data_IF_254075438144
#
_entry.id   IF_254075438144
#
_cell.length_a   1.000
_cell.length_b   1.000
_cell.length_c   1.000
_cell.angle_alpha   90.00
_cell.angle_beta   90.00
_cell.angle_gamma   90.00
#
_symmetry.space_group_name_H-M   'P 1'
#
loop_
_entity.id
_entity.type
_entity.pdbx_description
1 polymer ?
#
# COMPACT_ATOMS: atom_id res chain seq x y z
N UNK A 1 16.21 -14.69 -24.64
CA UNK A 1 15.24 -15.09 -23.21
C UNK A 1 14.08 -16.09 -24.30
N UNK A 2 14.97 -17.30 -23.48
CA UNK A 2 13.55 -18.91 -24.26
C UNK A 2 12.91 -18.94 -22.79
N UNK A 3 11.80 -18.48 -22.89
CA UNK A 3 10.95 -19.39 -21.92
C UNK A 3 10.04 -20.08 -22.31
N UNK A 4 10.07 -21.19 -21.24
CA UNK A 4 9.76 -22.36 -21.41
C UNK A 4 7.98 -22.18 -21.82
N UNK A 5 7.56 -23.21 -21.89
CA UNK A 5 5.63 -23.58 -21.91
C UNK A 5 5.29 -23.22 -20.78
N UNK A 6 5.95 -23.85 -19.75
CA UNK A 6 5.38 -23.64 -18.11
C UNK A 6 5.29 -22.61 -18.27
N UNK A 7 6.56 -21.76 -17.96
CA UNK A 7 6.67 -20.26 -17.98
C UNK A 7 6.07 -19.33 -18.42
N UNK A 8 5.19 -19.54 -19.58
CA UNK A 8 4.40 -18.77 -20.57
C UNK A 8 2.73 -19.17 -20.00
N UNK A 9 3.29 -20.12 -19.36
CA UNK A 9 1.21 -20.61 -18.75
C UNK A 9 1.52 -19.38 -17.61
N UNK A 10 2.26 -19.45 -16.76
CA UNK A 10 2.38 -19.10 -15.39
C UNK A 10 2.37 -17.47 -15.55
N UNK A 11 2.73 -16.80 -16.51
CA UNK A 11 2.46 -15.65 -16.92
C UNK A 11 1.45 -15.19 -17.64
N UNK A 12 0.44 -16.04 -18.51
CA UNK A 12 -1.04 -15.63 -18.23
C UNK A 12 -1.50 -16.06 -17.35
N UNK A 13 -1.38 -16.65 -16.27
CA UNK A 13 -2.45 -16.58 -14.81
C UNK A 13 -1.94 -15.94 -14.32
N UNK A 14 -0.90 -15.23 -14.02
CA UNK A 14 -0.64 -13.91 -13.22
C UNK A 14 -1.33 -13.02 -14.05
N UNK A 15 -1.49 -12.75 -14.79
CA UNK A 15 -1.75 -11.50 -15.51
C UNK A 15 -3.27 -11.67 -15.29
N UNK A 16 -4.04 -12.60 -15.10
CA UNK A 16 -5.79 -13.02 -14.79
C UNK A 16 -5.78 -12.35 -13.35
N UNK A 17 -5.01 -12.73 -12.39
CA UNK A 17 -4.72 -12.42 -10.94
C UNK A 17 -4.55 -10.40 -10.95
N UNK A 18 -3.99 -10.07 -11.73
CA UNK A 18 -3.82 -8.80 -11.72
C UNK A 18 -5.42 -8.33 -12.18
N UNK A 19 -6.13 -9.01 -13.22
CA UNK A 19 -7.44 -8.40 -13.52
C UNK A 19 -8.41 -8.32 -12.64
N UNK A 20 -8.15 -9.19 -11.53
CA UNK A 20 -8.95 -9.73 -10.60
C UNK A 20 -9.65 -8.36 -9.33
N UNK A 21 -10.73 -8.81 -8.97
CA UNK A 21 -10.88 -7.47 -7.79
C UNK A 21 -10.17 -8.36 -6.59
N UNK A 22 -9.65 -7.27 -5.76
CA UNK A 22 -9.08 -7.49 -5.00
C UNK A 22 -9.66 -8.99 -3.99
N UNK A 23 -9.06 -10.19 -3.73
CA UNK A 23 -9.62 -11.43 -3.13
C UNK A 23 -8.33 -11.73 -1.94
N UNK A 24 -8.43 -11.86 -0.68
CA UNK A 24 -7.91 -12.54 -0.05
C UNK A 24 -7.44 -14.02 -0.55
N UNK A 25 -6.21 -14.07 -0.09
CA UNK A 25 -5.09 -15.56 -1.17
C UNK A 25 -4.19 -15.26 -1.95
N UNK A 26 -4.72 -14.37 -2.77
CA UNK A 26 -4.07 -13.80 -4.19
C UNK A 26 -2.39 -14.02 -3.93
N UNK A 27 -2.16 -13.05 -2.61
CA UNK A 27 -0.33 -13.45 -2.57
C UNK A 27 -0.09 -15.31 -2.61
N UNK A 28 -0.28 -15.93 -1.76
CA UNK A 28 -0.46 -17.13 -1.93
C UNK A 28 -0.46 -18.28 -2.75
N UNK A 29 -1.70 -17.46 -3.75
CA UNK A 29 -1.63 -18.07 -5.19
C UNK A 29 -0.55 -17.40 -5.94
N UNK A 30 -0.27 -16.47 -6.20
CA UNK A 30 0.89 -16.12 -6.63
C UNK A 30 2.18 -17.13 -6.56
N UNK A 31 2.63 -17.02 -5.03
CA UNK A 31 3.54 -17.54 -4.67
C UNK A 31 3.66 -19.12 -5.21
N UNK A 32 2.44 -19.56 -5.18
CA UNK A 32 2.33 -20.87 -5.47
C UNK A 32 2.27 -21.33 -7.21
N UNK A 33 1.95 -20.53 -7.78
CA UNK A 33 2.00 -19.53 -9.43
C UNK A 33 4.08 -19.71 -9.88
N UNK A 34 4.42 -19.11 -8.87
CA UNK A 34 5.70 -18.65 -9.25
C UNK A 34 6.14 -19.64 -9.22
N UNK A 35 6.04 -20.72 -8.06
CA UNK A 35 6.98 -22.01 -7.84
C UNK A 35 6.80 -23.16 -8.81
N UNK A 36 5.64 -23.08 -9.52
CA UNK A 36 5.43 -23.89 -11.08
C UNK A 36 6.65 -23.90 -11.95
N UNK A 37 6.79 -22.55 -11.75
CA UNK A 37 7.89 -22.14 -12.91
C UNK A 37 9.38 -21.58 -12.88
N UNK A 38 9.58 -21.13 -10.91
CA UNK A 38 11.02 -20.75 -10.80
C UNK A 38 11.51 -22.27 -10.17
N UNK A 39 10.41 -23.34 -9.30
CA UNK A 39 11.48 -23.98 -8.54
C UNK A 39 12.03 -23.92 -7.36
N UNK A 40 11.43 -22.82 -6.67
CA UNK A 40 12.25 -22.96 -5.14
C UNK A 40 11.80 -23.31 -4.30
N UNK A 41 12.76 -23.58 -3.26
CA UNK A 41 12.19 -24.08 -1.78
C UNK A 41 11.29 -23.06 -0.62
N UNK A 42 12.03 -21.49 -0.40
CA UNK A 42 11.26 -20.92 0.44
C UNK A 42 11.03 -19.42 -0.80
N UNK A 43 9.67 -18.39 -0.57
CA UNK A 43 10.03 -17.39 -1.23
C UNK A 43 8.93 -16.33 -0.37
N UNK A 44 9.17 -15.42 -0.61
CA UNK A 44 8.19 -14.37 0.17
C UNK A 44 8.19 -13.07 -1.07
N UNK A 45 7.27 -12.17 -0.60
CA UNK A 45 6.70 -11.22 -1.05
C UNK A 45 6.44 -9.93 -0.15
N UNK A 46 7.11 -9.23 -0.03
CA UNK A 46 6.84 -7.90 0.73
C UNK A 46 6.25 -6.36 -0.35
N UNK A 47 5.49 -5.68 0.42
CA UNK A 47 5.18 -4.65 0.22
C UNK A 47 5.77 -3.12 0.65
N UNK A 48 6.01 -2.11 -0.17
CA UNK A 48 6.35 -1.26 0.12
C UNK A 48 5.53 -0.68 1.40
N UNK A 49 5.61 0.08 2.46
CA UNK A 49 5.15 1.10 3.14
C UNK A 49 5.60 2.62 3.49
N UNK A 50 4.77 3.11 1.96
CA UNK A 50 6.33 4.63 1.99
C UNK A 50 5.68 5.39 3.18
N UNK A 51 4.90 4.98 4.39
CA UNK A 51 4.64 5.88 5.39
C UNK A 51 5.72 5.08 7.00
N UNK A 52 5.93 3.79 6.90
CA UNK A 52 6.98 3.37 7.40
C UNK A 52 8.37 3.24 6.89
N UNK A 53 8.68 3.72 5.72
CA UNK A 53 9.91 3.39 5.24
C UNK A 53 10.57 2.22 5.52
N UNK A 54 9.50 0.98 5.33
CA UNK A 54 9.78 -0.13 5.49
C UNK A 54 8.51 -0.87 4.59
N UNK A 55 9.14 -2.53 4.61
CA UNK A 55 8.52 -3.49 3.96
C UNK A 55 7.22 -4.52 4.76
N UNK A 56 5.83 -4.40 4.07
CA UNK A 56 5.03 -5.36 5.40
C UNK A 56 5.13 -6.42 4.22
N UNK A 57 5.03 -7.66 4.92
CA UNK A 57 4.43 -8.89 4.60
C UNK A 57 3.62 -9.19 3.87
N UNK A 58 3.00 -9.56 2.48
CA UNK A 58 2.22 -9.89 1.95
C UNK A 58 1.91 -11.47 1.77
N UNK A 59 2.66 -11.93 1.44
CA UNK A 59 2.79 -13.94 1.52
C UNK A 59 3.96 -14.44 1.94
N UNK A 60 4.04 -15.11 2.22
CA UNK A 60 5.70 -15.91 2.37
C UNK A 60 5.00 -17.68 2.23
N UNK A 61 6.04 -18.46 1.95
CA UNK A 61 6.10 -19.80 2.45
C UNK A 61 7.49 -20.25 2.13
N UNK A 62 7.55 -21.29 2.89
CA UNK A 62 9.29 -21.91 3.31
C UNK A 62 10.17 -21.10 3.97
N UNK A 63 9.61 -19.60 4.33
CA UNK A 63 10.50 -18.95 5.31
C UNK A 63 10.20 -18.94 6.61
N UNK A 64 10.90 -19.29 7.68
CA UNK A 64 10.57 -19.06 8.96
C UNK A 64 10.40 -17.55 9.39
N UNK A 65 9.29 -17.24 10.55
CA UNK A 65 8.98 -16.15 11.11
C UNK A 65 10.13 -15.13 11.21
N UNK A 66 11.43 -15.59 11.72
CA UNK A 66 12.98 -14.60 11.80
C UNK A 66 13.46 -14.22 9.96
N UNK A 67 13.27 -14.57 9.13
CA UNK A 67 13.48 -14.97 7.94
C UNK A 67 12.63 -13.65 6.95
N UNK A 68 11.26 -14.43 7.69
CA UNK A 68 10.50 -13.52 7.23
C UNK A 68 10.16 -11.92 7.72
N UNK A 69 10.41 -11.78 9.25
CA UNK A 69 11.13 -10.50 9.52
C UNK A 69 11.81 -9.67 8.98
N UNK A 70 13.39 -10.29 8.89
CA UNK A 70 14.34 -9.81 8.41
C UNK A 70 14.52 -9.39 6.95
N UNK A 71 13.44 -10.09 5.68
CA UNK A 71 13.22 -9.17 4.73
C UNK A 71 12.22 -8.25 4.73
N UNK A 72 11.59 -8.18 5.39
CA UNK A 72 10.37 -6.89 5.76
C UNK A 72 11.07 -5.89 6.29
N UNK A 73 11.64 -6.04 7.43
CA UNK A 73 12.43 -4.96 8.37
C UNK A 73 14.13 -4.80 8.16
N UNK A 74 14.82 -5.85 7.76
CA UNK A 74 16.08 -5.34 7.97
C UNK A 74 17.01 -4.89 6.65
N UNK A 75 16.27 -6.19 5.74
CA UNK A 75 16.90 -5.99 4.03
C UNK A 75 16.32 -4.74 3.54
N UNK A 76 15.32 -3.75 3.96
CA UNK A 76 15.58 -3.05 2.86
C UNK A 76 16.06 -1.73 3.20
N UNK A 77 17.47 -2.15 4.37
CA UNK A 77 18.05 -0.72 4.56
C UNK A 77 19.55 -1.54 3.85
N UNK A 78 19.96 -2.30 3.73
CA UNK A 78 20.91 -2.83 2.68
C UNK A 78 21.27 -2.56 1.68
N UNK A 79 22.71 -2.15 1.52
CA UNK A 79 23.17 -2.00 0.11
C UNK A 79 22.86 -2.59 -1.38
N UNK A 80 22.49 -3.99 -0.81
CA UNK A 80 22.21 -4.78 -1.89
C UNK A 80 20.09 -4.51 -2.12
N UNK A 81 19.87 -3.75 -1.00
CA UNK A 81 18.11 -3.71 -1.37
C UNK A 81 18.23 -2.15 -2.25
N UNK A 82 19.38 -1.55 -1.68
CA UNK A 82 19.32 0.06 -2.54
C UNK A 82 19.64 -0.82 -4.05
N UNK A 83 20.44 -1.08 -4.28
CA UNK A 83 21.01 -1.73 -5.53
C UNK A 83 19.91 -2.38 -6.44
N UNK A 84 19.41 -3.59 -6.01
CA UNK A 84 18.18 -4.11 -6.87
C UNK A 84 17.26 -3.00 -7.15
N UNK A 85 16.43 -2.06 -5.99
CA UNK A 85 15.86 -0.80 -6.25
C UNK A 85 16.55 -0.14 -7.92
N UNK A 86 17.33 0.43 -7.34
CA UNK A 86 18.07 1.29 -8.38
C UNK A 86 18.43 0.81 -9.39
N UNK A 87 18.99 -0.59 -9.53
CA UNK A 87 19.53 -1.27 -10.75
C UNK A 87 17.64 -1.48 -11.85
N UNK A 88 16.49 -1.41 -10.78
CA UNK A 88 15.31 -1.78 -11.45
C UNK A 88 15.10 -3.50 -12.50
N UNK A 89 15.78 -4.52 -12.26
CA UNK A 89 16.04 -5.69 -12.15
C UNK A 89 16.17 -6.87 -11.26
N UNK A 90 15.66 -7.86 -11.01
CA UNK A 90 16.10 -8.96 -10.22
C UNK A 90 18.17 -9.17 -9.96
N UNK A 91 18.45 -9.47 -9.08
CA UNK A 91 19.80 -9.56 -8.46
C UNK A 91 19.38 -11.19 -7.86
N UNK A 92 20.48 -11.95 -8.37
CA UNK A 92 20.51 -13.49 -7.73
C UNK A 92 21.85 -13.30 -6.36
N UNK A 93 22.05 -14.37 -6.25
CA UNK A 93 23.38 -14.09 -4.82
C UNK A 93 24.80 -14.22 -5.47
N UNK A 94 24.72 -15.10 -7.07
CA UNK A 94 25.83 -15.05 -7.57
C UNK A 94 26.15 -13.70 -8.54
N UNK A 95 24.87 -12.86 -8.98
CA UNK A 95 25.07 -11.43 -9.42
C UNK A 95 25.37 -10.43 -8.49
N UNK A 96 25.86 -10.49 -7.43
CA UNK A 96 25.84 -9.26 -6.41
C UNK A 96 27.56 -9.26 -6.20
N UNK A 97 27.69 -8.17 -5.96
CA UNK A 97 28.98 -7.60 -5.84
C UNK A 97 29.74 -9.02 -4.73
N UNK A 98 31.56 -9.05 -4.42
CA UNK A 98 31.78 -10.01 -4.75
C UNK A 98 31.79 -10.89 -3.12
N UNK A 99 31.21 -9.69 -2.05
CA UNK A 99 31.06 -10.30 -0.27
C UNK A 99 29.41 -10.45 0.21
N UNK A 100 28.78 -10.81 -1.04
CA UNK A 100 27.17 -10.68 -0.77
C UNK A 100 27.39 -12.38 0.37
N UNK A 101 28.27 -13.11 -0.07
CA UNK A 101 27.98 -14.75 0.58
C UNK A 101 28.91 -14.57 2.09
N UNK A 102 29.77 -13.56 1.82
CA UNK A 102 30.16 -13.20 3.46
C UNK A 102 29.89 -12.07 4.13
N UNK A 103 28.41 -11.63 3.65
CA UNK A 103 27.87 -10.65 4.42
C UNK A 103 27.07 -11.11 5.32
N UNK A 104 27.00 -10.54 6.86
CA UNK A 104 26.26 -10.65 7.79
C UNK A 104 24.31 -11.37 7.19
N UNK A 105 24.25 -10.59 6.37
CA UNK A 105 22.72 -10.84 5.56
C UNK A 105 22.80 -12.30 5.29
N UNK A 106 24.10 -12.96 5.12
CA UNK A 106 23.78 -14.14 4.46
C UNK A 106 24.11 -15.25 5.57
N UNK A 107 25.45 -14.84 6.16
CA UNK A 107 25.76 -15.62 6.51
C UNK A 107 25.14 -15.75 8.28
N UNK A 108 24.60 -15.00 8.47
CA UNK A 108 23.80 -14.91 9.70
C UNK A 108 22.32 -15.54 9.32
N UNK A 109 21.38 -14.54 8.49
CA UNK A 109 19.96 -14.84 8.19
C UNK A 109 19.92 -16.06 6.95
N UNK A 110 20.21 -16.02 6.04
CA UNK A 110 20.36 -16.79 4.75
C UNK A 110 20.57 -18.27 5.05
N UNK A 111 22.19 -18.47 4.98
CA UNK A 111 23.18 -19.81 5.25
C UNK A 111 22.32 -20.80 6.42
N UNK A 112 22.32 -20.07 7.48
CA UNK A 112 21.50 -21.04 8.77
C UNK A 112 20.80 -21.82 8.56
N UNK A 113 19.81 -20.98 7.82
CA UNK A 113 18.07 -21.39 7.51
C UNK A 113 18.41 -22.77 6.21
N UNK A 114 19.57 -23.01 5.60
CA UNK A 114 19.58 -24.34 4.23
C UNK A 114 19.72 -23.37 3.05
N UNK A 115 19.83 -22.38 3.02
CA UNK A 115 19.98 -21.66 1.51
C UNK A 115 21.10 -21.65 1.35
N UNK A 116 21.44 -21.54 -0.11
CA UNK A 116 22.70 -21.37 -0.59
C UNK A 116 22.61 -20.55 -1.80
N UNK A 117 21.19 -20.18 -2.31
CA UNK A 117 21.11 -19.95 -3.45
C UNK A 117 19.81 -18.82 -3.46
N UNK A 118 19.48 -17.26 -4.15
CA UNK A 118 18.62 -16.89 -3.59
C UNK A 118 18.39 -15.60 -4.93
N UNK A 119 17.37 -15.30 -5.17
CA UNK A 119 16.83 -14.12 -5.82
C UNK A 119 16.19 -12.84 -5.85
N UNK A 120 16.28 -11.42 -5.61
CA UNK A 120 15.26 -10.79 -4.98
C UNK A 120 14.93 -9.66 -6.25
N UNK A 121 13.79 -9.43 -6.58
CA UNK A 121 13.25 -8.62 -8.01
C UNK A 121 12.43 -7.86 -7.06
N UNK A 122 12.86 -6.14 -7.68
CA UNK A 122 12.00 -5.28 -6.77
C UNK A 122 11.11 -5.22 -8.11
N UNK A 123 9.72 -4.66 -7.66
CA UNK A 123 8.17 -4.65 -8.27
C UNK A 123 8.00 -3.26 -8.67
N UNK A 124 8.14 -2.89 -9.77
CA UNK A 124 7.62 -1.89 -9.82
C UNK A 124 6.29 -2.15 -10.74
N UNK A 125 5.38 -0.96 -10.60
CA UNK A 125 3.81 -0.54 -12.14
C UNK A 125 4.76 0.36 -12.86
N UNK A 126 4.04 -0.07 -13.76
CA UNK A 126 4.32 0.32 -15.19
C UNK A 126 4.25 1.98 -15.13
N UNK A 127 3.73 2.36 -14.26
CA UNK A 127 3.77 3.87 -13.76
C UNK A 127 5.26 4.31 -13.09
N UNK A 128 6.38 3.39 -12.97
CA UNK A 128 7.35 3.61 -12.34
C UNK A 128 7.63 3.60 -10.70
N UNK A 129 6.33 3.45 -10.10
CA UNK A 129 6.22 3.80 -8.80
C UNK A 129 6.40 1.94 -8.14
N UNK A 130 7.09 2.35 -7.22
CA UNK A 130 8.02 1.21 -6.41
C UNK A 130 6.68 0.72 -5.41
N UNK A 131 6.41 -0.87 -5.53
CA UNK A 131 5.29 -1.25 -5.00
C UNK A 131 6.06 -2.23 -3.65
N UNK A 132 7.40 -2.67 -3.66
CA UNK A 132 7.56 -3.92 -3.00
C UNK A 132 8.86 -4.65 -4.06
N UNK A 133 9.39 -6.04 -2.80
CA UNK A 133 10.17 -6.64 -3.86
C UNK A 133 9.30 -8.58 -3.63
N UNK A 134 10.08 -9.58 -4.05
CA UNK A 134 9.93 -10.83 -4.36
C UNK A 134 11.33 -11.10 -4.15
N UNK A 135 11.09 -11.99 -3.22
CA UNK A 135 12.26 -12.59 -2.67
C UNK A 135 11.83 -14.54 -2.75
N UNK A 136 12.81 -15.01 -3.53
CA UNK A 136 12.91 -16.56 -3.14
C UNK A 136 14.40 -17.01 -2.78
N UNK A 137 14.04 -18.28 -2.39
CA UNK A 137 15.88 -19.24 -1.92
C UNK A 137 15.39 -20.14 -2.53
N UNK A 138 16.86 -21.05 -2.29
CA UNK A 138 16.97 -22.62 -2.57
C UNK A 138 18.28 -23.09 -1.86
N UNK A 139 17.83 -24.33 -1.05
CA UNK A 139 19.01 -25.23 -0.78
C UNK A 139 19.73 -25.40 -2.06
N UNK A 140 19.58 -25.76 -2.81
CA UNK A 140 20.34 -25.98 -3.86
C UNK A 140 21.47 -24.65 -4.97
N UNK A 141 22.81 -25.01 -4.58
CA UNK A 141 23.71 -23.98 -5.35
C UNK A 141 23.54 -23.36 -7.03
N UNK A 142 23.43 -22.44 -7.03
CA UNK A 142 23.22 -22.25 -8.93
C UNK A 142 21.70 -22.69 -9.30
N UNK A 143 20.78 -22.17 -8.05
CA UNK A 143 19.48 -22.72 -8.71
C UNK A 143 18.41 -22.20 -9.88
N UNK A 144 19.02 -20.35 -9.31
CA UNK A 144 18.46 -19.59 -10.19
C UNK A 144 19.18 -19.30 -11.57
N UNK A 145 19.08 -20.17 -12.66
CA UNK A 145 19.77 -19.09 -13.91
C UNK A 145 19.37 -18.05 -14.48
N UNK A 146 19.99 -17.76 -16.14
CA UNK A 146 19.64 -16.70 -16.31
C UNK A 146 18.12 -16.57 -17.29
N UNK A 147 17.55 -17.76 -17.16
CA UNK A 147 16.30 -17.61 -17.82
C UNK A 147 15.21 -17.23 -16.47
N UNK A 148 15.78 -18.26 -15.58
CA UNK A 148 14.58 -17.98 -14.58
C UNK A 148 14.90 -16.15 -13.85
N UNK A 149 16.02 -15.65 -14.13
CA UNK A 149 16.18 -14.57 -13.84
C UNK A 149 15.46 -13.30 -14.57
N UNK A 150 15.75 -13.83 -15.71
CA UNK A 150 15.01 -13.00 -17.09
C UNK A 150 13.35 -12.93 -16.95
N UNK A 151 12.54 -14.48 -16.83
CA UNK A 151 11.71 -14.53 -16.53
C UNK A 151 11.11 -14.03 -15.32
N UNK A 152 11.67 -13.72 -14.19
CA UNK A 152 11.21 -12.92 -13.12
C UNK A 152 10.92 -11.50 -13.48
N UNK A 153 12.60 -11.11 -14.09
CA UNK A 153 12.65 -9.67 -14.87
C UNK A 153 10.85 -8.97 -15.46
N UNK A 154 11.05 -9.99 -16.56
CA UNK A 154 9.47 -9.98 -17.20
C UNK A 154 8.12 -10.21 -16.70
N UNK A 155 8.03 -11.20 -15.71
CA UNK A 155 6.23 -10.79 -14.84
C UNK A 155 6.70 -9.87 -13.90
N UNK A 156 7.90 -9.01 -13.24
CA UNK A 156 8.21 -8.50 -12.24
C UNK A 156 6.58 -7.24 -11.99
N UNK A 157 6.33 -6.49 -13.50
CA UNK A 157 5.15 -5.87 -13.42
C UNK A 157 3.86 -6.18 -12.91
N UNK A 158 4.00 -7.40 -13.46
CA UNK A 158 2.31 -8.36 -13.02
C UNK A 158 2.05 -8.61 -11.59
N UNK A 159 3.70 -9.23 -11.40
CA UNK A 159 3.25 -9.44 -10.07
C UNK A 159 3.01 -7.84 -8.82
N UNK A 160 3.83 -6.96 -9.47
CA UNK A 160 3.63 -5.58 -8.72
C UNK A 160 2.49 -5.17 -8.58
N UNK A 161 1.82 -5.57 -10.09
CA UNK A 161 0.15 -5.16 -10.01
C UNK A 161 -0.87 -5.81 -9.15
N UNK A 162 -0.41 -7.55 -9.19
CA UNK A 162 -1.41 -7.98 -8.01
C UNK A 162 -0.76 -7.31 -6.77
N UNK A 163 0.23 -7.40 -6.49
CA UNK A 163 0.43 -7.30 -5.13
C UNK A 163 0.00 -5.48 -4.32
N UNK A 164 -0.14 -4.61 -5.55
CA UNK A 164 -0.53 -3.64 -5.31
C UNK A 164 -2.36 -3.33 -4.48
N UNK A 165 -2.58 -4.69 -5.02
CA UNK A 165 -4.52 -4.38 -4.99
C UNK A 165 -4.44 -5.58 -3.44
N UNK A 166 -3.61 -6.82 -3.39
CA UNK A 166 -3.59 -7.93 -2.41
C UNK A 166 -3.43 -7.28 -0.88
N UNK A 167 -4.62 -7.13 -0.04
CA UNK A 167 -4.28 -6.90 1.34
C UNK A 167 -3.19 -7.82 2.07
N UNK A 168 -1.94 -7.27 2.38
CA UNK A 168 -1.39 -7.76 3.22
C UNK A 168 -1.68 -8.91 4.29
N UNK A 169 -1.50 -10.12 3.86
CA UNK A 169 -1.27 -10.99 4.54
C UNK A 169 -0.69 -11.34 6.42
N UNK A 170 -1.24 -10.26 7.09
CA UNK A 170 -1.19 -10.04 8.18
C UNK A 170 -1.26 -11.76 9.20
N UNK A 171 -0.47 -12.46 8.99
CA UNK A 171 0.02 -13.60 9.89
C UNK A 171 -0.57 -12.49 10.87
N UNK A 172 -1.70 -12.78 11.76
CA UNK A 172 -1.91 -11.50 13.01
C UNK A 172 -0.84 -10.98 13.98
N UNK A 173 -0.29 -10.02 13.27
CA UNK A 173 0.12 -8.77 14.39
C UNK A 173 -1.38 -8.27 14.32
N UNK A 174 -2.03 -9.15 15.23
CA UNK A 174 -3.25 -8.52 16.27
C UNK A 174 -3.20 -6.66 16.13
N UNK A 175 -3.40 -5.87 15.38
CA UNK A 175 -3.42 -4.58 15.40
C UNK A 175 -4.64 -4.18 16.71
N UNK A 176 -3.98 -4.08 17.87
CA UNK A 176 -4.58 -3.76 18.93
C UNK A 176 -5.78 -3.05 18.25
N UNK A 177 -7.03 -3.54 18.85
CA UNK A 177 -8.43 -3.54 18.42
C UNK A 177 -8.33 -1.49 18.40
N UNK A 178 -9.11 -1.37 17.21
CA UNK A 178 -9.34 0.14 17.87
C UNK A 178 -10.25 0.67 18.75
N UNK A 179 -9.98 2.05 20.14
CA UNK A 179 -10.46 2.00 20.71
C UNK A 179 -11.27 3.25 20.39
N UNK A 180 -12.50 2.77 19.97
CA UNK A 180 -13.67 3.84 20.14
C UNK A 180 -14.38 4.34 20.89
N UNK A 181 -14.14 5.70 20.90
CA UNK A 181 -14.79 6.68 22.03
C UNK A 181 -16.17 7.48 21.59
N UNK A 182 -17.25 7.34 21.77
CA UNK A 182 -18.58 8.50 21.40
C UNK A 182 -19.23 7.36 20.45
N UNK A 183 -18.80 6.57 20.04
CA UNK A 183 -19.69 5.36 18.86
C UNK A 183 -19.33 3.65 19.79
N UNK A 184 -20.48 2.77 19.52
CA UNK A 184 -20.03 1.16 19.81
C UNK A 184 -19.99 0.73 18.84
N UNK A 185 -21.10 0.85 17.17
CA UNK A 185 -21.35 0.31 16.34
C UNK A 185 -20.88 1.44 14.81
N UNK A 186 -19.63 1.63 14.43
CA UNK A 186 -19.20 2.43 13.92
C UNK A 186 -19.87 2.17 11.96
N UNK A 187 -20.26 3.21 11.34
CA UNK A 187 -20.62 2.86 10.28
C UNK A 187 -19.53 2.05 9.31
N UNK A 188 -19.76 0.84 8.18
CA UNK A 188 -18.66 0.23 7.69
C UNK A 188 -17.61 1.45 7.04
N UNK A 189 -18.16 2.39 5.84
CA UNK A 189 -16.97 3.76 5.54
C UNK A 189 -16.37 4.42 7.13
N UNK A 190 -16.72 4.50 8.29
CA UNK A 190 -15.80 4.87 9.16
C UNK A 190 -14.90 3.40 10.01
N UNK A 191 -15.42 2.03 9.68
CA UNK A 191 -14.20 0.98 10.22
C UNK A 191 -13.27 0.75 9.20
N UNK A 192 -13.29 1.13 7.89
CA UNK A 192 -12.47 0.86 7.06
C UNK A 192 -11.60 2.19 6.79
N UNK A 193 -11.88 3.61 7.09
CA UNK A 193 -11.30 4.27 7.21
C UNK A 193 -10.26 4.10 8.64
N UNK A 194 -10.56 3.69 9.73
CA UNK A 194 -10.11 2.95 10.65
C UNK A 194 -8.71 2.15 10.46
N UNK A 195 -9.21 0.95 9.79
CA UNK A 195 -8.52 -0.08 9.41
C UNK A 195 -7.25 0.83 8.49
N UNK A 196 -7.61 1.69 7.73
CA UNK A 196 -6.18 2.22 6.82
C UNK A 196 -5.82 3.32 7.67
N UNK A 197 -6.49 3.59 8.69
CA UNK A 197 -5.48 4.43 9.14
C UNK A 197 -4.85 3.86 10.22
N UNK A 198 -5.13 2.76 10.73
CA UNK A 198 -4.32 1.50 11.33
C UNK A 198 -2.90 0.95 10.27
N UNK A 199 -3.05 0.53 9.73
CA UNK A 199 -2.44 0.20 8.74
C UNK A 199 -0.96 1.57 8.04
N UNK A 200 -1.49 3.01 8.07
CA UNK A 200 -0.84 4.07 7.45
C UNK A 200 -0.29 4.73 9.06
N UNK A 201 0.91 5.37 9.10
CA UNK A 201 1.93 6.29 10.14
C UNK A 201 1.32 7.20 10.24
N UNK A 202 0.04 7.77 9.88
CA UNK A 202 0.05 8.96 10.64
C UNK A 202 -0.22 8.77 11.55
N UNK A 203 0.27 10.33 12.69
CA UNK A 203 -0.03 10.50 13.72
C UNK A 203 -1.56 11.12 14.56
N UNK A 204 -2.46 11.36 13.47
CA UNK A 204 -3.68 11.48 13.48
C UNK A 204 -4.42 12.11 12.27
N UNK A 205 -5.44 11.98 12.12
CA UNK A 205 -6.46 11.93 11.24
C UNK A 205 -8.14 12.77 11.74
N UNK A 206 -8.22 13.89 10.96
CA UNK A 206 -9.93 14.24 10.99
C UNK A 206 -10.25 14.05 9.90
N UNK A 207 -11.59 13.60 10.19
CA UNK A 207 -12.73 13.90 9.10
C UNK A 207 -14.32 13.53 9.62
N UNK A 208 -14.76 13.75 8.72
CA UNK A 208 -16.77 14.32 8.68
C UNK A 208 -16.93 12.58 8.24
N UNK A 209 -18.37 12.32 8.82
CA UNK A 209 -19.38 11.56 7.97
C UNK A 209 -20.60 12.32 8.13
N UNK A 210 -21.64 12.05 7.46
CA UNK A 210 -22.85 12.58 7.53
C UNK A 210 -23.91 11.57 7.77
N UNK A 211 -24.72 11.27 8.82
CA UNK A 211 -25.49 10.15 9.14
C UNK A 211 -27.05 10.68 10.34
N UNK A 212 -28.20 10.31 9.96
CA UNK A 212 -29.31 10.47 10.66
C UNK A 212 -29.37 12.06 10.46
N UNK A 213 -28.91 12.96 9.52
CA UNK A 213 -29.33 14.34 9.36
C UNK A 213 -28.13 14.78 9.56
N UNK A 214 -27.29 14.56 10.35
CA UNK A 214 -26.36 15.47 11.39
C UNK A 214 -25.12 15.49 10.72
N UNK A 215 -24.02 15.84 10.70
CA UNK A 215 -22.34 15.63 10.54
C UNK A 215 -21.82 15.09 11.69
N UNK A 216 -20.57 13.84 11.71
CA UNK A 216 -20.17 13.41 12.51
C UNK A 216 -18.70 13.94 12.54
N UNK A 217 -17.87 14.08 13.44
CA UNK A 217 -16.57 14.36 13.17
C UNK A 217 -16.26 13.05 14.12
N UNK A 218 -14.72 12.88 13.19
CA UNK A 218 -13.37 11.42 14.12
C UNK A 218 -12.39 12.00 14.12
N UNK A 219 -11.75 11.99 14.85
CA UNK A 219 -10.24 11.89 15.22
C UNK A 219 -9.97 10.58 15.44
N UNK A 220 -9.16 9.94 14.83
CA UNK A 220 -7.78 8.86 14.93
C UNK A 220 -6.90 9.62 15.12
N UNK A 221 -6.07 8.61 16.58
CA UNK A 221 -5.07 9.06 16.78
C UNK A 221 -4.45 8.41 17.18
N UNK A 222 -2.77 8.14 16.89
CA UNK A 222 -2.00 6.73 17.65
C UNK A 222 -1.13 7.02 18.05
N UNK A 223 -1.06 5.99 19.43
CA UNK A 223 -0.64 6.06 20.69
C UNK A 223 0.78 6.21 20.72
N UNK A 224 1.29 7.07 21.37
CA UNK A 224 3.23 7.09 21.20
C UNK A 224 3.76 6.15 21.66
N UNK A 225 3.03 4.94 22.89
CA UNK A 225 3.31 4.00 23.35
C UNK A 225 3.78 2.88 22.28
N UNK A 226 4.32 2.05 22.62
CA UNK A 226 5.19 0.91 21.80
C UNK A 226 4.24 -0.18 21.29
N UNK A 227 2.62 0.09 21.74
CA UNK A 227 1.45 -0.51 21.49
C UNK A 227 1.09 -0.09 19.78
N UNK A 228 1.03 1.37 19.60
CA UNK A 228 0.78 1.72 18.64
C UNK A 228 -0.39 1.67 17.92
N UNK A 229 -1.56 1.43 19.54
CA UNK A 229 -3.34 1.71 19.27
C UNK A 229 -3.94 3.07 18.68
N UNK A 230 -5.08 2.69 18.05
CA UNK A 230 -5.39 3.59 17.48
C UNK A 230 -6.34 3.90 18.51
N UNK A 231 -6.81 5.15 18.86
CA UNK A 231 -7.91 5.56 19.01
C UNK A 231 -8.74 6.66 18.42
N UNK A 232 -9.97 5.95 18.12
CA UNK A 232 -11.24 6.64 17.36
C UNK A 232 -12.28 7.69 18.31
N UNK A 233 -11.84 8.60 18.26
CA UNK A 233 -13.49 9.72 19.02
C UNK A 233 -13.95 10.40 18.34
N UNK A 234 -15.43 10.16 18.85
CA UNK A 234 -16.36 10.57 17.61
C UNK A 234 -17.15 11.67 18.35
N UNK A 235 -17.70 12.86 17.74
CA UNK A 235 -18.28 14.10 18.23
C UNK A 235 -19.57 14.16 17.08
N UNK A 236 -19.93 15.12 17.73
CA UNK A 236 -21.03 15.78 16.99
C UNK A 236 -20.54 17.01 16.85
N UNK A 237 -20.90 18.28 15.55
CA UNK A 237 -20.37 19.53 15.36
C UNK A 237 -20.91 19.51 14.01
N UNK A 238 -21.10 21.47 13.88
CA UNK A 238 -20.91 21.81 12.82
C UNK A 238 -19.75 21.71 11.41
N UNK A 239 -19.95 21.69 10.65
CA UNK A 239 -18.93 21.56 9.53
C UNK A 239 -18.13 22.79 9.58
N UNK A 240 -16.93 22.76 9.65
CA UNK A 240 -15.89 23.96 9.56
C UNK A 240 -16.61 24.43 8.52
N UNK A 241 -16.38 26.28 8.48
CA UNK A 241 -16.36 27.37 7.55
C UNK A 241 -17.90 27.15 6.76
N UNK A 242 -18.95 26.11 7.60
CA UNK A 242 -20.10 26.65 7.35
C UNK A 242 -20.72 25.53 5.62
N UNK A 243 -19.53 25.07 5.04
CA UNK A 243 -19.26 24.17 4.32
C UNK A 243 -20.83 22.99 3.94
N UNK A 244 -21.30 23.59 2.52
CA UNK A 244 -23.04 22.39 2.63
C UNK A 244 -22.22 20.94 2.65
N UNK A 245 -23.23 20.26 2.26
CA UNK A 245 -23.12 19.00 2.19
C UNK A 245 -22.41 18.83 0.72
N UNK A 246 -22.97 19.27 -0.22
CA UNK A 246 -22.44 19.18 -1.47
C UNK A 246 -21.01 20.03 -1.49
N UNK A 247 -20.86 20.99 -1.28
CA UNK A 247 -19.11 21.79 -0.50
C UNK A 247 -18.00 20.64 -0.23
N UNK A 248 -18.81 19.68 1.08
CA UNK A 248 -18.18 19.15 1.79
C UNK A 248 -17.34 17.91 0.90
N UNK A 249 -18.31 16.87 -0.49
CA UNK A 249 -18.02 16.13 -1.05
C UNK A 249 -16.99 16.76 -2.29
N UNK A 250 -17.42 17.40 -2.73
CA UNK A 250 -16.48 19.01 -3.52
C UNK A 250 -14.85 18.86 -3.24
N UNK A 251 -15.08 19.20 -1.81
CA UNK A 251 -13.92 19.64 -0.71
C UNK A 251 -12.79 18.72 -1.40
N UNK A 252 -13.72 17.04 -0.60
CA UNK A 252 -13.22 15.54 -0.50
C UNK A 252 -12.34 15.31 -1.71
N UNK A 253 -13.37 15.80 -3.07
CA UNK A 253 -12.99 15.58 -3.94
C UNK A 253 -11.07 16.09 -4.53
N UNK A 254 -11.10 17.58 -4.08
CA UNK A 254 -10.25 18.10 -4.43
C UNK A 254 -8.87 18.00 -3.58
N UNK A 255 -8.95 17.33 -2.18
CA UNK A 255 -8.16 16.89 -1.76
C UNK A 255 -7.49 16.11 -1.99
N UNK A 256 -8.54 14.61 -2.57
CA UNK A 256 -7.92 13.73 -3.74
C UNK A 256 -7.40 14.23 -5.17
N UNK A 257 -7.03 15.39 -5.39
CA UNK A 257 -5.93 16.73 -6.71
C UNK A 257 -7.44 16.02 -8.00
N UNK A 258 -8.39 15.55 -7.70
CA UNK A 258 -9.75 15.02 -8.90
C UNK A 258 -9.41 16.55 -9.73
N UNK A 259 -9.79 16.03 -11.09
CA UNK A 259 -10.53 17.91 -12.38
C UNK A 259 -12.00 17.62 -12.00
N UNK A 260 -12.12 18.83 -11.96
CA UNK A 260 -13.85 19.37 -12.07
C UNK A 260 -14.09 18.55 -13.18
N UNK A 261 -13.88 17.67 -14.16
CA UNK A 261 -14.45 16.88 -14.73
C UNK A 261 -14.92 15.92 -14.16
N UNK A 262 -14.17 15.03 -13.41
CA UNK A 262 -13.72 13.61 -13.17
C UNK A 262 -14.96 14.06 -11.45
N UNK A 263 -14.98 14.90 -10.88
CA UNK A 263 -15.38 15.25 -9.81
C UNK A 263 -17.07 15.66 -10.64
N UNK A 264 -17.39 16.23 -11.38
CA UNK A 264 -18.30 15.89 -11.93
C UNK A 264 -19.65 14.83 -12.56
N UNK A 265 -18.20 14.01 -12.96
CA UNK A 265 -18.92 12.64 -13.09
C UNK A 265 -19.47 11.75 -12.23
N UNK A 266 -18.50 12.20 -10.74
CA UNK A 266 -18.65 10.83 -9.83
C UNK A 266 -19.95 11.32 -9.14
N UNK A 267 -20.33 12.60 -9.48
CA UNK A 267 -21.09 13.70 -8.64
C UNK A 267 -22.77 14.05 -9.09
N UNK A 268 -22.49 13.38 -10.49
CA UNK A 268 -23.44 13.39 -11.61
C UNK A 268 -24.10 14.91 -11.77
N UNK A 269 -23.48 15.88 -11.71
CA UNK A 269 -23.22 17.73 -12.24
C UNK A 269 -22.80 17.73 -13.20
N UNK A 270 -23.04 18.98 -14.02
CA UNK A 270 -21.99 19.29 -14.81
C UNK A 270 -20.95 19.70 -14.44
N UNK A 271 -19.36 19.85 -15.04
CA UNK A 271 -18.18 20.80 -14.85
C UNK A 271 -18.40 22.16 -14.55
N UNK A 272 -19.28 22.75 -14.87
CA UNK A 272 -19.43 24.28 -14.61
C UNK A 272 -20.26 24.26 -13.33
N UNK A 273 -20.99 23.31 -12.83
CA UNK A 273 -21.79 23.55 -11.59
C UNK A 273 -20.79 23.30 -10.97
N UNK A 274 -19.50 22.23 -10.79
CA UNK A 274 -18.40 21.92 -9.83
C UNK A 274 -17.84 22.89 -10.07
N UNK A 275 -17.04 23.84 -11.30
CA UNK A 275 -16.61 25.31 -11.21
C UNK A 275 -17.06 26.35 -9.88
N UNK A 276 -18.69 26.39 -10.09
CA UNK A 276 -18.93 27.48 -9.36
C UNK A 276 -19.27 26.97 -7.75
N UNK A 277 -19.33 25.56 -7.48
CA UNK A 277 -18.92 25.29 -5.86
C UNK A 277 -17.56 25.64 -5.41
N UNK A 278 -16.53 24.77 -6.08
CA UNK A 278 -15.05 25.47 -5.66
C UNK A 278 -15.08 26.80 -6.16
N UNK A 279 -15.52 27.72 -6.66
CA UNK A 279 -15.65 29.12 -5.96
C UNK A 279 -16.00 29.60 -4.62
N UNK A 280 -17.09 28.92 -4.72
CA UNK A 280 -17.73 28.83 -3.02
C UNK A 280 -16.98 28.67 -1.94
N UNK A 281 -16.29 27.15 -2.44
CA UNK A 281 -15.05 27.19 -1.55
C UNK A 281 -14.14 27.69 -1.00
N UNK A 282 -13.92 27.99 -2.00
CA UNK A 282 -12.74 29.03 -2.03
C UNK A 282 -12.84 30.20 -1.42
N UNK A 283 -14.80 31.06 -1.57
CA UNK A 283 -14.80 32.17 -0.78
C UNK A 283 -14.92 32.10 0.78
N UNK A 284 -15.48 30.81 1.55
CA UNK A 284 -15.41 29.81 2.60
C UNK A 284 -14.34 30.03 3.19
N UNK A 285 -13.40 29.06 1.99
CA UNK A 285 -12.55 29.17 2.84
C UNK A 285 -11.10 30.65 3.14
N UNK A 286 -11.50 31.28 2.69
CA UNK A 286 -10.71 32.46 2.66
C UNK A 286 -9.47 32.22 1.89
N UNK A 287 -9.61 31.67 0.18
CA UNK A 287 -8.13 31.29 0.20
C UNK A 287 -8.68 31.57 -1.49
N UNK A 288 -7.35 31.64 -2.04
CA UNK A 288 -7.31 32.13 -4.12
C UNK A 288 -6.44 31.12 -4.39
N UNK A 289 -6.74 29.80 -4.16
CA UNK A 289 -6.14 28.75 -4.86
C UNK A 289 -6.59 27.41 -4.52
N UNK A 290 -7.00 26.38 -5.04
CA UNK A 290 -7.13 24.93 -5.21
C UNK A 290 -6.57 24.28 -4.70
N UNK A 291 -5.35 24.29 -4.59
CA UNK A 291 -4.17 23.29 -4.02
C UNK A 291 -4.35 24.21 -2.61
N UNK A 292 -4.46 25.18 -2.17
CA UNK A 292 -4.73 25.76 -0.86
C UNK A 292 -5.96 25.44 0.14
N UNK A 293 -6.99 25.50 -0.98
CA UNK A 293 -8.52 24.91 0.06
C UNK A 293 -8.17 23.36 0.19
N UNK A 294 -7.52 22.91 -0.44
CA UNK A 294 -7.14 21.37 -0.34
C UNK A 294 -6.63 20.78 0.74
N UNK A 295 -5.40 21.91 1.07
CA UNK A 295 -4.39 21.77 2.43
C UNK A 295 -5.17 22.20 3.34
N UNK A 296 -5.81 23.15 3.09
CA UNK A 296 -7.22 23.72 4.50
C UNK A 296 -8.37 22.33 4.78
N UNK A 297 -8.68 22.14 3.62
CA UNK A 297 -9.58 20.92 4.47
C UNK A 297 -8.96 19.56 4.85
N UNK A 298 -7.67 19.07 4.20
CA UNK A 298 -6.84 17.90 5.13
C UNK A 298 -6.11 18.75 6.14
N UNK A 299 -6.00 20.07 6.80
CA UNK A 299 -5.75 19.98 7.34
C UNK A 299 -6.50 20.08 8.78
N UNK A 300 -7.78 20.86 8.43
CA UNK A 300 -9.22 20.41 9.25
C UNK A 300 -9.94 19.39 9.76
N UNK A 301 -9.67 18.47 8.70
CA UNK A 301 -10.38 17.02 8.51
C UNK A 301 -11.74 17.37 8.15
N UNK A 302 -12.27 18.30 6.66
CA UNK A 302 -12.92 18.35 5.97
C UNK A 302 -13.05 17.46 4.57
N UNK A 303 -13.11 16.25 5.11
CA UNK A 303 -13.06 15.03 4.73
C UNK A 303 -14.08 14.22 4.68
N UNK A 304 -15.25 13.40 3.43
CA UNK A 304 -16.34 12.86 4.08
C UNK A 304 -15.73 11.23 3.69
N UNK A 305 -16.13 10.78 4.70
CA UNK A 305 -15.69 9.40 4.63
C UNK A 305 -16.38 8.29 4.12
N UNK A 306 -17.96 8.86 4.05
CA UNK A 306 -18.81 7.70 3.06
C UNK A 306 -18.30 8.31 1.21
N UNK A 307 -18.17 9.63 1.24
CA UNK A 307 -17.78 9.92 -0.02
C UNK A 307 -16.14 9.22 -0.87
N UNK A 308 -15.25 8.72 0.15
CA UNK A 308 -13.98 8.28 0.31
C UNK A 308 -14.39 6.43 -0.04
N UNK A 309 -15.72 6.06 0.23
CA UNK A 309 -16.22 4.62 0.54
C UNK A 309 -16.48 4.13 -1.38
N UNK A 310 -15.35 3.42 -1.64
CA UNK A 310 -15.76 2.56 -2.92
C UNK A 310 -14.83 2.57 -4.19
N UNK A 311 -14.65 3.56 -4.40
CA UNK A 311 -13.44 3.86 -5.70
C UNK A 311 -12.25 4.66 -5.55
N UNK A 312 -12.53 5.69 -4.57
CA UNK A 312 -11.42 6.99 -4.81
C UNK A 312 -10.14 6.21 -3.52
N UNK A 313 -9.37 6.31 -4.43
CA UNK A 313 -7.75 6.21 -3.82
C UNK A 313 -7.36 7.35 -3.30
N UNK A 314 -7.34 7.31 -2.42
CA UNK A 314 -6.91 8.61 -1.80
C UNK A 314 -5.11 8.85 -2.22
N UNK A 315 -4.77 9.13 -2.45
CA UNK A 315 -2.96 8.94 -2.50
C UNK A 315 -2.87 9.40 -1.23
N UNK A 316 -1.88 8.04 -0.50
CA UNK A 316 -1.48 8.74 0.69
C UNK A 316 -0.89 9.76 0.72
N UNK A 317 -0.43 10.25 0.05
CA UNK A 317 0.77 11.31 -0.29
C UNK A 317 -0.09 12.65 0.04
N UNK A 318 -1.22 12.70 0.43
CA UNK A 318 -2.28 13.91 0.77
C UNK A 318 -2.69 13.62 2.21
N UNK A 319 -1.93 12.47 3.18
CA UNK A 319 -1.99 12.47 4.47
C UNK A 319 -0.82 12.53 5.00
N UNK A 320 0.30 12.85 4.15
CA UNK A 320 1.78 13.06 4.76
C UNK A 320 1.71 14.69 5.08
N UNK A 321 2.14 15.36 6.32
CA UNK A 321 2.75 16.60 6.91
C UNK A 321 3.44 16.83 6.19
N UNK A 322 3.44 18.02 5.38
CA UNK A 322 4.70 19.04 4.53
C UNK A 322 5.25 19.30 6.23
N UNK A 323 6.95 18.64 5.75
CA UNK A 323 7.57 18.75 6.75
C UNK A 323 7.85 20.34 6.34
#
# INVERSE_FOLDING_TARGET
MQCSTEQLKVAGRIGQLSGASAAAGHGDELITLLREACRFDAAGIVRWDETASSHVGVSSIGYDEGLSSYFANSFPSTVFSERIRSGRFPLRVDDAPHDFRDSEAFTDEIAPRGFDDGLSAPLFLESGDYIGMFHMSSGAARRFDDDIRDFVAAVSPLIASVVSIVEPSNGEAACAPVRWIGIDDPPESVALAAKRFQLGQSRSLRALWFEDGDWQHIEFVRSTSASGQVAATVSQGPVPYRLTRREVEIATALVSGLPNKVIGSCLQISQRTVGKHVERILDKLACSSRSTAASICLREGIIDLAFMGSDFIIDHRAFSPLA
#
